data_IF_420645512308
#
_entry.id   IF_420645512308
#
_cell.length_a   1.000
_cell.length_b   1.000
_cell.length_c   1.000
_cell.angle_alpha   90.00
_cell.angle_beta   90.00
_cell.angle_gamma   90.00
#
_symmetry.space_group_name_H-M   'P 1'
#
loop_
_entity.id
_entity.type
_entity.pdbx_description
1 polymer ?
#
# COMPACT_ATOMS: atom_id res chain seq x y z
N UNK A 1 -25.40 12.75 -11.18
CA UNK A 1 -26.01 12.06 -9.82
C UNK A 1 -25.19 12.61 -8.85
N UNK A 2 -25.99 12.81 -7.51
CA UNK A 2 -25.26 12.72 -6.55
C UNK A 2 -24.07 12.10 -5.86
N UNK A 3 -23.27 12.70 -5.29
CA UNK A 3 -22.32 11.74 -4.91
C UNK A 3 -22.22 11.33 -3.71
N UNK A 4 -23.41 11.65 -2.50
CA UNK A 4 -23.33 11.34 -1.35
C UNK A 4 -24.91 10.93 -1.70
N UNK A 5 -24.73 10.04 -0.98
CA UNK A 5 -26.09 9.05 -0.53
C UNK A 5 -27.61 9.83 -0.27
N UNK A 6 -28.83 9.78 0.07
CA UNK A 6 -30.02 10.68 0.30
C UNK A 6 -29.64 9.83 1.65
N UNK A 7 -30.14 8.94 1.87
CA UNK A 7 -30.32 7.93 2.86
C UNK A 7 -29.37 6.31 3.35
N UNK A 8 -29.09 6.20 4.32
CA UNK A 8 -27.88 4.89 4.82
C UNK A 8 -28.06 4.48 5.96
N UNK A 9 -29.20 3.48 5.76
CA UNK A 9 -29.50 2.90 7.14
C UNK A 9 -29.18 1.28 7.34
N UNK A 10 -28.08 0.85 7.32
CA UNK A 10 -27.50 -0.52 7.10
C UNK A 10 -27.94 -1.69 8.01
N UNK A 11 -28.50 -0.82 9.44
CA UNK A 11 -28.84 -1.90 10.29
C UNK A 11 -30.26 -2.41 10.08
N UNK A 12 -31.10 -1.50 9.43
CA UNK A 12 -32.63 -2.34 8.66
C UNK A 12 -32.67 -3.26 7.73
N UNK A 13 -33.21 -4.54 8.03
CA UNK A 13 -33.00 -5.17 7.65
C UNK A 13 -33.45 -5.23 6.04
N UNK A 14 -34.66 -4.60 5.85
CA UNK A 14 -35.59 -4.12 4.37
C UNK A 14 -34.55 -3.35 3.28
N UNK A 15 -33.70 -2.37 4.19
CA UNK A 15 -33.13 -1.42 3.26
C UNK A 15 -31.58 -2.81 3.37
N UNK A 16 -31.55 -2.80 3.99
CA UNK A 16 -30.23 -3.66 3.19
C UNK A 16 -30.22 -4.79 2.31
N UNK A 17 -31.50 -5.70 2.82
CA UNK A 17 -32.40 -6.59 1.44
C UNK A 17 -32.29 -5.97 -0.28
N UNK A 18 -33.08 -4.66 -0.42
CA UNK A 18 -33.22 -4.26 -1.56
C UNK A 18 -31.64 -3.85 -2.03
N UNK A 19 -30.91 -2.51 -1.30
CA UNK A 19 -30.09 -1.97 -2.00
C UNK A 19 -29.15 -1.84 -1.27
N UNK A 20 -29.29 -1.43 0.10
CA UNK A 20 -27.88 -1.27 1.26
C UNK A 20 -26.93 -2.40 0.64
N UNK A 21 -27.08 -3.64 0.55
CA UNK A 21 -26.25 -4.58 0.46
C UNK A 21 -25.35 -4.52 -1.00
N UNK A 22 -25.82 -4.53 -2.17
CA UNK A 22 -25.65 -4.02 -3.14
C UNK A 22 -24.57 -2.97 -3.42
N UNK A 23 -24.70 -1.60 -3.00
CA UNK A 23 -23.73 -0.54 -2.55
C UNK A 23 -22.36 -0.92 -1.49
N UNK A 24 -23.10 -1.55 -0.59
CA UNK A 24 -22.08 -2.00 0.39
C UNK A 24 -20.88 -2.53 0.37
N UNK A 25 -21.42 -4.34 -0.56
CA UNK A 25 -19.97 -4.79 -1.65
C UNK A 25 -19.59 -4.24 -2.59
N UNK A 26 -20.13 -3.59 -3.17
CA UNK A 26 -19.61 -2.87 -4.05
C UNK A 26 -18.52 -2.25 -3.99
N UNK A 27 -18.87 -0.99 -2.64
CA UNK A 27 -17.95 0.17 -2.19
C UNK A 27 -16.86 -0.67 -1.96
N UNK A 28 -16.77 -2.01 -1.31
CA UNK A 28 -15.82 -2.55 -0.43
C UNK A 28 -14.88 -3.66 -1.75
N UNK A 29 -15.29 -4.07 -2.78
CA UNK A 29 -14.56 -4.38 -3.97
C UNK A 29 -13.87 -3.49 -4.46
N UNK A 30 -14.39 -2.05 -4.64
CA UNK A 30 -13.58 -1.42 -5.16
C UNK A 30 -12.27 -0.67 -4.58
N UNK A 31 -12.71 0.10 -3.19
CA UNK A 31 -11.75 -0.11 -2.17
C UNK A 31 -10.59 -1.05 -2.10
N UNK A 32 -11.08 -2.05 -1.67
CA UNK A 32 -10.14 -3.02 -1.61
C UNK A 32 -9.37 -3.40 -3.15
N UNK A 33 -10.09 -3.59 -4.28
CA UNK A 33 -8.72 -3.28 -5.44
C UNK A 33 -8.23 -1.76 -4.96
N UNK A 34 -8.88 -0.78 -4.88
CA UNK A 34 -7.52 0.45 -4.88
C UNK A 34 -6.81 0.31 -3.54
N UNK A 35 -6.79 -0.83 -2.75
CA UNK A 35 -6.30 -0.59 -1.46
C UNK A 35 -4.64 -1.57 -1.42
N UNK A 36 -5.20 -2.24 -2.64
CA UNK A 36 -3.63 -3.67 -2.68
C UNK A 36 -2.43 -2.80 -3.54
N UNK A 37 -3.14 -2.11 -4.23
CA UNK A 37 -2.36 -0.99 -5.00
C UNK A 37 -2.12 0.03 -4.81
N UNK A 38 -2.58 0.74 -3.54
CA UNK A 38 -2.02 1.45 -2.24
C UNK A 38 -1.00 0.62 -1.32
N UNK A 39 -1.14 -0.17 -1.12
CA UNK A 39 -0.11 -0.80 -0.22
C UNK A 39 1.63 -1.71 -0.97
N UNK A 40 1.14 -2.12 -2.23
CA UNK A 40 2.14 -2.24 -3.35
C UNK A 40 2.55 -1.48 -3.81
N UNK A 41 2.28 -0.47 -4.45
CA UNK A 41 3.26 1.36 -4.07
C UNK A 41 3.78 1.69 -2.77
N UNK A 42 3.01 1.64 -1.93
CA UNK A 42 3.70 1.92 -0.52
C UNK A 42 5.12 1.01 -0.28
N UNK A 43 4.83 -0.59 -0.06
CA UNK A 43 5.84 -1.26 0.22
C UNK A 43 7.09 -1.53 -1.50
N UNK A 44 6.83 -0.43 -2.18
CA UNK A 44 7.58 -0.82 -3.85
C UNK A 44 9.55 -0.89 -3.05
N UNK A 45 9.58 0.19 -2.44
CA UNK A 45 11.21 0.62 -2.02
C UNK A 45 11.77 -0.81 -1.39
N UNK A 46 11.00 -1.66 -0.59
CA UNK A 46 11.57 -2.92 -0.15
C UNK A 46 11.76 -3.55 -1.10
N UNK A 47 11.40 -3.65 -2.18
CA UNK A 47 11.85 -4.49 -3.56
C UNK A 47 13.28 -4.28 -4.25
N UNK A 48 12.61 -2.56 -4.52
CA UNK A 48 13.57 -1.87 -5.40
C UNK A 48 15.33 -1.45 -4.47
N UNK A 49 15.44 -1.37 -3.62
CA UNK A 49 16.44 -1.08 -2.41
C UNK A 49 17.46 -2.56 -2.70
N UNK A 50 17.03 -3.57 -2.83
CA UNK A 50 17.74 -4.69 -2.64
C UNK A 50 18.69 -4.73 -4.03
N UNK A 51 17.91 -4.21 -5.29
CA UNK A 51 18.69 -4.29 -6.63
C UNK A 51 19.55 -2.97 -6.91
N UNK A 52 19.00 -1.72 -6.48
CA UNK A 52 19.81 -0.30 -6.38
C UNK A 52 21.41 -0.82 -6.55
N UNK A 53 21.83 -1.03 -5.71
CA UNK A 53 23.66 -0.96 -5.47
C UNK A 53 23.66 -1.81 -6.99
N UNK A 54 23.40 -3.04 -7.27
CA UNK A 54 24.06 -4.11 -8.51
C UNK A 54 23.51 -3.11 -10.10
N UNK A 55 22.85 -2.13 -10.08
CA UNK A 55 22.70 -1.72 -10.95
C UNK A 55 23.23 -0.31 -11.38
N UNK A 56 24.41 0.02 -10.42
CA UNK A 56 25.28 1.56 -10.26
C UNK A 56 24.85 2.29 -9.08
N UNK A 57 23.95 2.11 -8.24
CA UNK A 57 23.51 3.37 -7.29
C UNK A 57 24.20 2.79 -6.30
N UNK A 58 25.43 3.62 -5.83
CA UNK A 58 26.14 3.11 -4.87
C UNK A 58 26.07 3.67 -3.47
N UNK A 59 24.91 3.52 -3.17
CA UNK A 59 24.52 4.11 -1.80
C UNK A 59 24.57 2.86 -0.39
N UNK A 60 24.74 3.46 0.87
CA UNK A 60 25.83 2.85 2.28
C UNK A 60 24.47 2.17 2.60
N UNK A 61 25.06 0.69 3.35
CA UNK A 61 23.56 0.19 4.14
C UNK A 61 23.08 0.88 4.45
N UNK A 62 23.25 1.92 5.50
CA UNK A 62 22.59 2.62 6.24
C UNK A 62 21.51 3.25 5.39
N UNK A 63 21.88 4.42 4.02
CA UNK A 63 21.24 4.87 3.22
C UNK A 63 20.01 4.15 2.47
N UNK A 64 20.15 2.43 1.85
CA UNK A 64 19.37 1.54 1.94
C UNK A 64 18.14 1.35 2.55
N UNK A 65 18.79 1.25 3.94
CA UNK A 65 17.78 0.70 5.11
C UNK A 65 16.76 1.97 5.49
N UNK A 66 17.23 3.53 5.03
CA UNK A 66 16.56 4.57 5.42
C UNK A 66 15.55 4.45 4.16
N UNK A 67 15.99 4.23 3.00
CA UNK A 67 15.12 4.40 2.02
C UNK A 67 13.90 3.06 1.63
N UNK A 68 14.25 2.00 2.56
CA UNK A 68 13.50 1.07 2.71
C UNK A 68 12.13 1.81 3.88
N UNK A 69 12.62 2.38 5.27
CA UNK A 69 11.71 2.71 5.77
C UNK A 69 11.20 4.04 5.66
N UNK A 70 11.53 4.95 4.61
CA UNK A 70 11.20 6.16 4.84
C UNK A 70 9.31 5.76 4.00
N UNK A 71 8.94 5.44 3.00
CA UNK A 71 7.85 5.16 2.89
C UNK A 71 6.84 4.69 4.58
N UNK A 72 7.02 4.24 5.13
CA UNK A 72 6.42 3.73 6.66
C UNK A 72 6.34 4.90 7.62
N UNK A 73 7.83 5.69 7.53
CA UNK A 73 7.88 6.91 8.58
C UNK A 73 6.46 7.67 7.70
N UNK A 74 6.48 8.43 6.28
CA UNK A 74 5.58 9.35 5.90
C UNK A 74 4.04 8.53 6.29
N UNK A 75 3.67 7.53 5.52
CA UNK A 75 2.43 6.42 5.34
C UNK A 75 1.93 6.19 7.14
N UNK A 76 2.56 6.24 7.93
CA UNK A 76 2.60 6.44 9.42
C UNK A 76 1.92 8.03 10.17
N UNK A 77 2.44 8.98 9.29
CA UNK A 77 2.32 10.58 10.05
C UNK A 77 0.84 10.57 8.99
N UNK A 78 0.60 10.54 7.43
CA UNK A 78 -0.61 10.52 6.53
C UNK A 78 -1.71 10.07 7.45
N UNK A 79 -1.61 8.88 8.08
CA UNK A 79 -2.80 8.31 8.49
C UNK A 79 -3.52 9.49 9.46
N UNK A 80 -2.85 9.64 10.00
CA UNK A 80 -3.05 10.92 11.27
C UNK A 80 -4.04 11.99 10.42
N UNK A 81 -3.59 12.38 9.31
CA UNK A 81 -4.89 13.48 8.33
C UNK A 81 -5.74 12.53 7.67
N UNK A 82 -5.62 11.54 7.46
CA UNK A 82 -6.77 10.75 6.59
C UNK A 82 -7.35 10.15 7.28
N UNK A 83 -7.48 9.81 8.96
CA UNK A 83 -8.55 9.45 10.00
C UNK A 83 -9.72 10.83 10.01
N UNK A 84 -9.30 12.08 9.58
CA UNK A 84 -10.37 12.86 9.26
C UNK A 84 -10.63 13.35 8.13
N UNK A 85 -10.61 12.70 6.83
CA UNK A 85 -10.56 13.07 5.83
C UNK A 85 -12.43 12.85 5.55
N UNK A 86 -12.62 11.04 5.66
CA UNK A 86 -13.76 10.53 5.63
C UNK A 86 -15.00 11.41 6.13
N UNK A 87 -15.39 11.75 7.01
CA UNK A 87 -16.43 12.71 7.87
C UNK A 87 -16.41 13.98 6.99
N UNK A 88 -15.32 14.31 6.19
CA UNK A 88 -15.16 15.97 5.58
C UNK A 88 -15.92 15.81 4.25
N UNK A 89 -14.99 15.20 3.68
CA UNK A 89 -15.05 14.71 1.80
C UNK A 89 -16.03 13.97 1.58
N UNK A 90 -16.29 12.97 2.39
CA UNK A 90 -16.60 11.62 2.24
C UNK A 90 -15.65 10.19 1.46
N UNK A 91 -16.16 9.20 1.13
CA UNK A 91 -15.40 8.25 0.96
C UNK A 91 -15.17 8.40 -0.72
N UNK A 92 -15.92 8.70 -1.73
CA UNK A 92 -15.95 8.91 -3.08
C UNK A 92 -14.82 9.83 -3.53
N UNK A 93 -14.45 10.68 -2.92
CA UNK A 93 -14.14 12.06 -3.62
C UNK A 93 -12.51 11.69 -2.71
N UNK A 94 -12.20 10.99 -1.12
CA UNK A 94 -10.90 11.22 -0.28
C UNK A 94 -10.09 9.72 -1.31
N UNK A 95 -10.93 8.76 -1.46
CA UNK A 95 -10.46 7.37 -1.89
C UNK A 95 -9.89 7.92 -3.52
N UNK A 96 -10.76 8.30 -4.70
CA UNK A 96 -10.41 8.65 -5.65
C UNK A 96 -9.46 9.76 -5.71
N UNK A 97 -9.35 10.61 -5.00
CA UNK A 97 -8.10 11.56 -5.10
C UNK A 97 -6.81 11.02 -4.87
N UNK A 98 -6.80 9.92 -3.41
CA UNK A 98 -5.71 9.39 -3.21
C UNK A 98 -5.40 8.25 -4.01
N UNK A 99 -6.25 8.05 -4.70
CA UNK A 99 -5.72 6.56 -5.61
C UNK A 99 -4.85 7.45 -6.55
N UNK A 100 -5.20 8.30 -7.14
CA UNK A 100 -4.60 9.06 -8.51
C UNK A 100 -3.10 10.19 -7.78
N UNK A 101 -3.22 10.43 -6.52
CA UNK A 101 -2.10 10.68 -6.51
C UNK A 101 -0.56 9.92 -6.37
N UNK A 102 -1.22 8.95 -6.19
CA UNK A 102 0.50 7.85 -5.98
C UNK A 102 0.77 7.70 -7.48
N UNK A 103 -0.01 8.01 -8.40
CA UNK A 103 0.34 8.00 -9.97
C UNK A 103 1.92 8.74 -9.88
N UNK A 104 2.02 9.90 -8.91
CA UNK A 104 2.75 11.42 -9.27
C UNK A 104 4.23 10.16 -8.22
N UNK A 105 4.82 9.80 -7.40
CA UNK A 105 5.88 9.10 -7.08
C UNK A 105 5.92 7.69 -7.97
N UNK A 106 4.84 6.89 -8.88
CA UNK A 106 5.47 5.68 -9.61
C UNK A 106 5.95 6.57 -10.86
N UNK A 107 5.80 7.76 -11.23
CA UNK A 107 5.79 8.58 -12.54
C UNK A 107 7.28 8.83 -12.21
N UNK A 108 7.53 9.80 -11.21
CA UNK A 108 8.85 9.95 -10.42
C UNK A 108 10.07 8.68 -10.33
N UNK A 109 9.56 8.35 -9.65
CA UNK A 109 10.28 6.89 -9.49
C UNK A 109 10.76 6.32 -10.95
N UNK A 110 9.64 6.11 -11.67
CA UNK A 110 9.98 5.73 -13.29
C UNK A 110 11.41 6.24 -14.24
N UNK A 111 11.20 7.48 -13.72
CA UNK A 111 12.39 8.41 -14.47
C UNK A 111 13.55 8.25 -13.54
N UNK A 112 13.35 8.65 -12.27
CA UNK A 112 14.83 8.42 -11.79
C UNK A 112 15.42 7.08 -11.45
N UNK A 113 14.57 5.63 -11.48
CA UNK A 113 15.85 4.76 -12.06
C UNK A 113 16.46 4.68 -12.85
N UNK A 114 15.65 5.09 -14.29
CA UNK A 114 16.66 5.13 -15.48
C UNK A 114 18.20 5.98 -15.60
N UNK A 115 17.88 7.03 -14.64
CA UNK A 115 19.04 7.78 -13.85
C UNK A 115 19.99 7.10 -13.01
N UNK A 116 21.09 6.24 -14.13
CA UNK A 116 21.81 5.52 -13.05
C UNK A 116 23.06 5.97 -13.38
N UNK A 117 23.99 6.30 -12.44
CA UNK A 117 25.31 6.77 -12.46
C UNK A 117 25.98 6.81 -13.39
N UNK A 118 26.82 6.85 -14.33
CA UNK A 118 27.93 6.90 -15.20
C UNK A 118 29.38 7.82 -14.63
N UNK A 119 30.33 7.10 -15.56
CA UNK A 119 31.05 8.17 -15.62
C UNK A 119 31.32 9.62 -15.29
N UNK A 120 30.44 9.92 -16.13
CA UNK A 120 29.98 11.60 -16.65
C UNK A 120 28.90 11.91 -15.71
N UNK A 121 28.16 11.24 -15.35
CA UNK A 121 26.79 11.75 -14.85
C UNK A 121 26.50 10.99 -13.25
N UNK A 122 26.57 11.97 -12.39
CA UNK A 122 26.04 11.19 -11.05
C UNK A 122 24.64 10.30 -10.61
N UNK A 123 23.90 10.65 -11.69
CA UNK A 123 23.05 9.73 -11.88
C UNK A 123 21.91 10.31 -10.43
N UNK A 124 20.40 9.78 -10.72
CA UNK A 124 19.76 10.16 -9.82
C UNK A 124 20.48 9.81 -8.29
N UNK A 125 20.07 11.24 -7.26
CA UNK A 125 20.84 11.31 -6.41
C UNK A 125 19.87 10.83 -4.72
N UNK A 126 20.44 10.42 -3.48
CA UNK A 126 19.99 9.58 -2.81
C UNK A 126 18.85 10.64 -2.59
N UNK A 127 18.87 11.62 -2.02
CA UNK A 127 18.25 12.47 -1.36
C UNK A 127 16.73 12.63 -2.32
N UNK A 128 16.56 12.63 -3.89
CA UNK A 128 15.50 12.57 -4.84
C UNK A 128 15.29 11.19 -4.43
N UNK A 129 15.67 9.78 -4.69
CA UNK A 129 15.23 8.83 -3.91
C UNK A 129 14.42 9.16 -2.68
N UNK A 130 15.13 9.56 -1.39
CA UNK A 130 14.07 9.87 -0.23
C UNK A 130 12.85 10.20 -0.08
N UNK A 131 13.04 11.94 -1.44
CA UNK A 131 11.62 12.37 -1.61
C UNK A 131 10.90 11.58 -2.60
N UNK A 132 11.17 10.91 -3.36
CA UNK A 132 10.00 10.02 -3.92
C UNK A 132 9.51 8.47 -3.06
N UNK A 133 10.69 7.89 -2.16
CA UNK A 133 9.68 7.09 -1.10
C UNK A 133 8.91 7.87 -0.12
N UNK A 134 9.11 8.93 0.30
CA UNK A 134 8.15 9.82 0.85
C UNK A 134 6.92 10.20 0.70
N UNK A 135 6.64 10.43 -0.66
CA UNK A 135 5.65 10.41 -1.13
C UNK A 135 5.26 9.22 -1.64
N UNK A 136 5.84 7.68 -2.13
CA UNK A 136 4.85 6.75 -2.15
C UNK A 136 4.33 6.25 -0.52
N UNK A 137 4.26 6.83 0.68
CA UNK A 137 3.59 6.93 2.04
C UNK A 137 2.25 7.56 1.78
N UNK A 138 1.76 7.49 0.65
CA UNK A 138 0.25 8.31 0.37
C UNK A 138 -0.40 7.17 0.07
N UNK A 139 0.10 5.82 -0.42
CA UNK A 139 -0.22 4.50 -0.34
C UNK A 139 -0.44 3.99 1.24
N UNK A 140 0.44 4.30 2.25
CA UNK A 140 0.20 4.31 3.83
C UNK A 140 -0.79 4.82 4.18
N UNK A 141 -0.64 5.91 4.33
CA UNK A 141 -1.86 6.57 5.17
C UNK A 141 -3.37 6.38 4.65
N UNK A 142 -3.73 5.91 3.27
CA UNK A 142 -5.03 5.39 2.88
C UNK A 142 -5.48 4.43 3.99
N UNK A 143 -5.05 3.75 4.41
CA UNK A 143 -5.61 3.28 5.32
C UNK A 143 -6.28 3.32 6.23
N UNK A 144 -6.21 4.39 6.71
CA UNK A 144 -6.79 5.19 7.82
C UNK A 144 -8.71 5.83 6.84
N UNK A 145 -8.19 5.78 5.86
CA UNK A 145 -9.76 6.51 5.07
C UNK A 145 -10.04 5.36 4.87
N UNK A 146 -9.58 4.17 3.71
CA UNK A 146 -10.17 2.90 3.92
C UNK A 146 -11.23 2.05 4.73
N UNK A 147 -10.53 1.86 5.91
CA UNK A 147 -11.21 0.97 6.87
C UNK A 147 -12.52 1.83 7.64
N UNK A 148 -12.64 3.07 7.79
CA UNK A 148 -13.73 3.73 8.05
C UNK A 148 -15.00 4.06 6.73
N UNK A 149 -14.29 4.00 5.66
CA UNK A 149 -15.58 3.44 4.81
C UNK A 149 -16.30 2.11 4.36
N UNK A 150 -15.65 1.00 4.66
CA UNK A 150 -15.47 -0.02 4.99
C UNK A 150 -16.82 -0.20 6.05
N UNK A 151 -16.39 0.11 7.31
CA UNK A 151 -17.29 0.18 8.19
C UNK A 151 -18.59 0.89 7.97
N UNK A 152 -18.19 2.37 7.70
CA UNK A 152 -19.45 2.56 7.32
C UNK A 152 -20.67 2.48 6.73
N UNK A 153 -20.37 1.68 5.53
CA UNK A 153 -21.48 0.77 4.66
C UNK A 153 -21.99 -0.55 5.31
N UNK A 154 -21.49 -1.15 6.39
CA UNK A 154 -21.74 -2.42 6.93
C UNK A 154 -22.04 -2.59 8.37
N UNK A 155 -23.41 -2.89 7.97
CA UNK A 155 -24.26 -3.20 9.42
C UNK A 155 -23.28 -4.04 10.73
N UNK A 156 -23.73 -3.88 11.51
CA UNK A 156 -22.14 -4.51 12.99
C UNK A 156 -22.42 -5.51 12.92
N UNK A 157 -23.14 -6.67 12.47
CA UNK A 157 -22.80 -8.04 12.32
C UNK A 157 -22.28 -8.72 10.99
N UNK A 158 -21.57 -7.98 10.18
CA UNK A 158 -20.85 -7.85 9.06
C UNK A 158 -19.72 -7.04 9.00
N UNK A 159 -19.67 -6.21 10.07
CA UNK A 159 -18.18 -5.10 9.94
C UNK A 159 -17.08 -6.07 10.25
N UNK A 160 -17.16 -7.25 10.94
CA UNK A 160 -15.35 -8.04 11.13
C UNK A 160 -15.01 -8.36 9.92
N UNK A 161 -16.00 -8.88 9.25
CA UNK A 161 -16.12 -9.94 7.68
C UNK A 161 -15.51 -8.38 6.72
N UNK A 162 -16.39 -7.41 6.71
CA UNK A 162 -15.47 -6.14 5.74
C UNK A 162 -14.36 -6.16 5.99
N UNK A 163 -14.25 -5.01 6.98
CA UNK A 163 -13.12 -5.11 7.33
C UNK A 163 -11.73 -5.85 7.59
N UNK A 164 -12.05 -7.34 7.69
CA UNK A 164 -11.45 -8.67 7.26
C UNK A 164 -10.94 -8.43 5.82
N UNK A 165 -11.53 -8.47 5.21
CA UNK A 165 -11.49 -8.74 4.02
C UNK A 165 -10.84 -7.26 3.02
N UNK A 166 -11.41 -5.90 3.27
CA UNK A 166 -10.67 -5.03 3.27
C UNK A 166 -9.47 -5.02 3.66
N UNK A 167 -8.70 -5.28 4.87
CA UNK A 167 -7.60 -5.27 5.74
C UNK A 167 -6.82 -6.61 5.08
N UNK A 168 -7.32 -7.69 5.01
CA UNK A 168 -6.65 -8.90 4.73
C UNK A 168 -6.19 -8.70 2.98
N UNK A 169 -7.26 -8.36 2.27
CA UNK A 169 -7.16 -8.59 1.14
C UNK A 169 -6.20 -7.39 0.37
N UNK A 170 -6.25 -6.29 1.13
CA UNK A 170 -5.54 -5.14 0.71
C UNK A 170 -3.91 -5.35 1.29
N UNK A 171 -3.63 -5.72 1.90
CA UNK A 171 -2.29 -6.04 2.94
C UNK A 171 -1.95 -6.95 1.96
N UNK A 172 -2.75 -8.20 1.08
CA UNK A 172 -1.91 -8.31 -0.30
C UNK A 172 -1.01 -7.69 -1.20
N UNK A 173 -1.58 -6.64 -1.29
CA UNK A 173 -0.15 -5.25 -2.19
C UNK A 173 0.97 -5.64 -1.99
N UNK A 174 1.36 -5.98 -0.27
CA UNK A 174 2.58 -5.93 0.19
C UNK A 174 3.25 -7.20 -0.17
N UNK A 175 2.65 -8.33 -0.48
CA UNK A 175 3.13 -9.12 -1.01
C UNK A 175 3.47 -9.53 -2.71
N UNK A 176 2.02 -9.02 -3.10
CA UNK A 176 2.32 -8.67 -4.72
C UNK A 176 3.53 -7.99 -5.04
N UNK A 177 3.94 -6.83 -4.73
CA UNK A 177 4.66 -6.22 -4.90
C UNK A 177 6.41 -7.21 -4.78
N UNK A 178 6.60 -7.50 -3.89
CA UNK A 178 7.81 -8.26 -3.66
C UNK A 178 7.94 -9.54 -4.42
N UNK A 179 6.43 -10.47 -4.99
CA UNK A 179 6.59 -11.08 -5.78
C UNK A 179 6.82 -10.77 -7.07
N UNK A 180 5.73 -9.86 -7.76
CA UNK A 180 6.03 -9.79 -9.24
C UNK A 180 7.25 -8.82 -9.55
N UNK A 181 8.05 -7.67 -8.73
CA UNK A 181 8.98 -7.43 -8.85
C UNK A 181 10.22 -7.85 -9.21
N UNK A 182 10.46 -8.92 -9.19
CA UNK A 182 11.66 -9.74 -9.52
C UNK A 182 11.28 -10.34 -10.77
N UNK A 183 10.29 -10.65 -10.81
CA UNK A 183 9.89 -11.46 -12.57
C UNK A 183 9.61 -9.91 -13.43
N UNK A 184 8.88 -8.99 -13.37
CA UNK A 184 8.50 -8.13 -14.05
C UNK A 184 9.66 -6.81 -14.58
N UNK A 185 11.24 -7.20 -13.90
CA UNK A 185 12.11 -6.41 -13.95
C UNK A 185 13.44 -7.20 -15.08
N UNK A 186 13.03 -8.05 -15.10
CA UNK A 186 13.35 -9.42 -15.78
C UNK A 186 13.49 -9.09 -16.81
N UNK A 187 12.71 -8.57 -17.64
CA UNK A 187 13.00 -8.20 -19.58
C UNK A 187 11.74 -7.34 -19.57
N UNK A 188 11.72 -6.84 -21.16
CA UNK A 188 11.56 -5.32 -21.51
C UNK A 188 9.51 -5.64 -21.92
N UNK A 189 8.92 -5.69 -20.35
CA UNK A 189 7.27 -6.45 -20.16
C UNK A 189 6.64 -5.04 -20.65
N UNK A 190 6.89 -3.94 -21.20
CA UNK A 190 5.99 -2.96 -21.77
C UNK A 190 6.17 -2.15 -22.92
N UNK A 191 7.21 -3.19 -23.78
CA UNK A 191 7.45 -2.76 -25.12
C UNK A 191 8.49 -1.63 -24.88
N UNK A 192 8.08 -0.02 -25.81
CA UNK A 192 9.26 1.31 -25.36
C UNK A 192 8.44 1.44 -24.32
N UNK A 193 7.60 1.45 -23.92
CA UNK A 193 7.74 1.92 -21.88
C UNK A 193 8.01 1.45 -21.13
N UNK A 194 9.41 0.10 -21.63
CA UNK A 194 10.76 -0.12 -20.37
C UNK A 194 11.34 0.41 -20.51
N UNK A 195 11.65 1.42 -21.55
CA UNK A 195 13.00 1.89 -22.12
C UNK A 195 14.43 1.24 -21.66
N UNK A 196 15.27 2.19 -21.81
CA UNK A 196 16.89 0.97 -21.68
C UNK A 196 16.95 0.39 -20.41
N UNK A 197 17.23 -1.17 -20.67
CA UNK A 197 18.08 -2.01 -19.29
C UNK A 197 19.34 -1.24 -18.74
N UNK A 198 19.05 -1.60 -17.45
CA UNK A 198 20.05 -1.69 -16.74
C UNK A 198 21.53 -2.82 -16.45
N UNK A 199 22.64 -2.49 -17.09
CA UNK A 199 23.26 -3.79 -16.60
C UNK A 199 23.68 -4.05 -15.34
N UNK A 200 23.18 -5.61 -14.89
CA UNK A 200 23.05 -6.16 -13.95
C UNK A 200 24.40 -7.16 -13.96
N UNK A 201 25.03 -7.37 -12.45
CA UNK A 201 26.25 -8.23 -12.57
C UNK A 201 26.18 -9.20 -11.83
N UNK A 202 25.22 -10.83 -12.03
CA UNK A 202 25.41 -11.41 -10.63
C UNK A 202 26.35 -12.93 -10.96
N UNK A 203 27.55 -13.34 -10.02
CA UNK A 203 28.23 -14.58 -10.25
C UNK A 203 29.36 -14.33 -11.30
N UNK A 204 29.49 -13.06 -12.13
CA UNK A 204 30.28 -13.02 -13.15
C UNK A 204 29.86 -12.77 -14.59
N UNK A 205 28.23 -12.84 -14.44
CA UNK A 205 26.87 -13.31 -15.64
C UNK A 205 26.60 -11.76 -15.80
N UNK A 206 26.53 -10.77 -16.62
CA UNK A 206 25.98 -9.71 -17.14
C UNK A 206 24.31 -9.84 -17.43
N UNK A 207 23.66 -9.88 -17.00
CA UNK A 207 21.87 -9.75 -17.34
C UNK A 207 21.77 -8.12 -17.88
N UNK A 208 20.76 -8.09 -18.22
CA UNK A 208 19.91 -6.60 -18.28
C UNK A 208 18.33 -6.95 -16.98
N UNK A 209 18.42 -5.92 -16.60
CA UNK A 209 17.30 -5.62 -15.57
C UNK A 209 16.62 -4.33 -16.41
N UNK A 210 15.35 -4.11 -16.33
CA UNK A 210 14.17 -3.11 -15.97
C UNK A 210 13.63 -2.90 -15.20
N UNK A 211 14.78 -2.04 -14.22
CA UNK A 211 14.30 -1.77 -12.74
C UNK A 211 13.44 -1.03 -12.22
N UNK A 212 13.00 -0.09 -13.57
CA UNK A 212 11.81 1.04 -13.90
C UNK A 212 10.39 0.64 -14.03
N UNK A 213 10.82 -0.65 -14.44
CA UNK A 213 9.22 -1.44 -14.66
C UNK A 213 8.82 -1.98 -13.11
N UNK A 214 9.72 -2.09 -12.34
CA UNK A 214 8.66 -2.00 -10.84
C UNK A 214 7.85 -1.20 -10.57
N UNK A 215 8.03 0.14 -11.11
CA UNK A 215 7.30 1.57 -10.54
C UNK A 215 6.23 1.65 -11.89
N UNK A 216 6.99 1.49 -13.06
CA UNK A 216 5.39 1.87 -14.49
C UNK A 216 4.19 0.93 -14.63
N UNK A 217 4.94 -0.35 -14.07
CA UNK A 217 3.26 -1.19 -14.13
C UNK A 217 2.00 -1.17 -13.10
N UNK A 218 2.49 -0.35 -11.78
CA UNK A 218 1.20 0.32 -11.10
C UNK A 218 0.34 1.27 -11.33
N UNK A 219 1.09 2.17 -12.69
CA UNK A 219 0.49 3.50 -12.81
C UNK A 219 -1.04 3.31 -14.07
N UNK A 220 -1.13 2.20 -14.92
CA UNK A 220 -2.12 1.78 -15.50
C UNK A 220 -3.21 1.39 -14.77
N UNK A 221 -3.24 0.91 -13.52
CA UNK A 221 -3.68 0.55 -12.74
C UNK A 221 -5.09 0.79 -11.35
N UNK A 222 -3.58 2.22 -10.70
CA UNK A 222 -3.65 3.14 -10.81
C UNK A 222 -4.37 4.28 -11.34
N UNK A 223 -4.47 4.10 -12.31
CA UNK A 223 -5.30 4.94 -13.38
C UNK A 223 -6.98 4.06 -13.38
N UNK A 224 -7.01 2.84 -13.63
CA UNK A 224 -8.18 2.30 -13.31
C UNK A 224 -8.83 2.11 -12.22
N UNK A 225 -7.95 1.95 -11.18
CA UNK A 225 -8.92 1.90 -9.94
C UNK A 225 -9.45 3.43 -9.74
N UNK A 226 -8.66 4.51 -9.54
CA UNK A 226 -9.01 5.76 -9.68
C UNK A 226 -10.08 6.32 -10.31
N UNK A 227 -10.34 5.55 -11.71
CA UNK A 227 -11.65 6.00 -12.44
C UNK A 227 -12.86 5.06 -11.90
N UNK A 228 -12.40 3.98 -12.14
CA UNK A 228 -13.41 2.94 -11.27
C UNK A 228 -14.12 4.09 -10.08
N UNK A 229 -13.19 4.43 -9.18
CA UNK A 229 -13.59 4.69 -8.05
C UNK A 229 -14.52 5.94 -8.16
N UNK A 230 -13.92 6.93 -8.73
CA UNK A 230 -14.61 8.06 -9.32
C UNK A 230 -16.08 8.00 -9.56
N UNK A 231 -16.16 7.03 -10.43
CA UNK A 231 -17.32 6.75 -11.42
C UNK A 231 -18.40 6.32 -10.49
N UNK A 232 -17.99 5.14 -9.86
CA UNK A 232 -18.93 3.89 -8.88
C UNK A 232 -18.94 4.66 -7.55
N UNK A 233 -18.29 4.49 -7.11
CA UNK A 233 -18.18 5.09 -5.57
C UNK A 233 -19.10 6.38 -5.25
N UNK A 234 -20.00 5.91 -3.68
CA UNK A 234 -20.50 7.01 -3.19
C UNK A 234 -20.19 7.16 -1.59
N UNK A 235 -20.60 8.34 -1.25
CA UNK A 235 -20.01 8.86 0.32
C UNK A 235 -21.66 8.56 0.83
N UNK A 236 -21.54 7.81 2.50
CA UNK A 236 -22.38 8.10 3.24
C UNK A 236 -22.90 9.60 3.88
N UNK A 237 -24.08 9.95 4.09
CA UNK A 237 -24.39 11.16 4.86
C UNK A 237 -24.06 11.31 6.19
N UNK A 238 -22.53 10.56 6.60
CA UNK A 238 -22.54 10.80 8.08
C UNK A 238 -21.01 11.97 7.75
N UNK A 239 -21.29 13.15 8.64
CA UNK A 239 -20.77 14.13 8.73
C UNK A 239 -20.33 14.70 9.83
N UNK A 240 -19.03 14.36 10.67
CA UNK A 240 -18.38 15.20 11.57
C UNK A 240 -17.33 16.15 11.65
N UNK A 241 -17.69 17.45 12.29
CA UNK A 241 -16.69 18.39 12.58
C UNK A 241 -15.47 17.88 12.93
N UNK A 242 -13.98 18.55 12.87
CA UNK A 242 -12.69 18.30 13.42
C UNK A 242 -12.83 18.10 14.76
N UNK A 243 -13.59 19.03 15.58
CA UNK A 243 -13.40 19.07 16.83
C UNK A 243 -14.50 17.99 17.55
N UNK A 244 -15.16 16.88 16.84
CA UNK A 244 -16.16 15.92 17.31
C UNK A 244 -15.24 15.08 17.21
N UNK A 245 -14.20 14.78 16.44
CA UNK A 245 -13.69 13.42 15.65
C UNK A 245 -12.53 12.89 17.01
N UNK A 246 -12.46 14.39 17.84
CA UNK A 246 -11.23 14.12 18.44
C UNK A 246 -11.57 13.55 19.78
N UNK A 247 -12.78 14.03 20.27
CA UNK A 247 -13.73 13.39 21.30
C UNK A 247 -12.79 11.75 21.61
N UNK A 248 -13.00 11.07 21.05
CA UNK A 248 -12.16 9.70 21.04
C UNK A 248 -11.31 9.26 21.32
N UNK A 249 -10.09 10.69 21.40
CA UNK A 249 -8.73 10.37 22.56
C UNK A 249 -8.88 10.87 23.80
N UNK A 250 -10.12 11.06 24.61
CA UNK A 250 -10.54 11.27 25.66
C UNK A 250 -11.07 9.72 26.36
N UNK A 251 -11.74 8.98 25.30
CA UNK A 251 -11.44 7.77 25.69
C UNK A 251 -10.56 6.43 25.82
N UNK A 252 -10.06 6.27 26.91
CA UNK A 252 -8.90 4.93 26.88
C UNK A 252 -9.08 3.82 26.21
N UNK A 253 -10.22 3.13 26.24
CA UNK A 253 -10.15 1.90 25.10
C UNK A 253 -9.38 2.47 23.51
N UNK A 254 -9.26 3.74 23.22
CA UNK A 254 -8.66 4.44 22.08
C UNK A 254 -7.55 4.32 22.69
N UNK A 255 -6.76 4.46 23.52
CA UNK A 255 -5.15 4.23 23.60
C UNK A 255 -5.11 2.91 24.04
N UNK A 256 -5.52 2.11 24.23
CA UNK A 256 -5.51 0.60 24.07
C UNK A 256 -5.12 -0.01 22.84
N UNK A 257 -6.54 0.37 21.75
CA UNK A 257 -6.42 -0.13 20.78
C UNK A 257 -5.08 0.56 19.75
N UNK A 258 -4.79 1.76 20.08
CA UNK A 258 -3.35 2.16 19.20
C UNK A 258 -2.10 1.45 19.86
N UNK A 259 -2.03 1.32 21.33
CA UNK A 259 -1.08 0.91 21.75
C UNK A 259 -0.88 -0.66 20.87
N UNK A 260 -1.91 -1.15 20.78
CA UNK A 260 -1.95 -2.76 20.33
C UNK A 260 -1.92 -2.65 18.91
N UNK A 261 -2.77 -1.36 18.13
CA UNK A 261 -2.45 -1.66 16.74
C UNK A 261 -0.67 -1.34 16.17
N UNK A 262 -0.29 -0.40 16.92
CA UNK A 262 1.15 0.70 16.75
C UNK A 262 2.32 -1.12 17.13
N UNK A 263 2.18 -1.90 18.17
CA UNK A 263 2.66 -3.13 18.32
C UNK A 263 2.40 -4.12 17.05
N UNK A 264 1.24 -4.32 16.66
CA UNK A 264 1.07 -5.41 15.63
C UNK A 264 1.27 -4.90 14.26
N UNK A 265 0.28 -3.87 13.89
CA UNK A 265 0.70 -3.70 12.47
C UNK A 265 2.30 -2.83 12.37
N UNK A 266 2.41 -2.36 13.13
CA UNK A 266 4.04 -1.70 12.91
C UNK A 266 5.00 -3.04 13.02
N UNK A 267 5.07 -3.87 13.43
CA UNK A 267 5.75 -4.67 13.70
C UNK A 267 5.66 -5.26 12.03
N UNK A 268 3.93 -5.78 12.13
CA UNK A 268 4.71 -6.38 10.39
C UNK A 268 5.02 -5.18 8.96
N UNK A 269 4.47 -3.90 9.12
CA UNK A 269 5.18 -3.14 8.33
C UNK A 269 6.88 -2.66 8.09
N UNK A 270 7.12 -2.75 9.58
CA UNK A 270 8.95 -2.67 9.61
C UNK A 270 9.51 -4.13 9.17
N UNK A 271 8.76 -4.89 9.56
CA UNK A 271 9.48 -6.42 9.15
C UNK A 271 9.42 -6.41 7.67
N UNK A 272 8.13 -6.34 7.08
CA UNK A 272 7.27 -6.38 5.84
C UNK A 272 8.71 -5.72 4.78
N UNK A 273 8.86 -4.57 5.33
CA UNK A 273 9.79 -3.11 4.49
C UNK A 273 11.41 -3.81 4.78
N UNK A 274 11.71 -4.25 6.03
CA UNK A 274 13.02 -4.42 5.64
C UNK A 274 13.63 -5.83 5.69
N UNK A 275 12.41 -6.80 5.78
CA UNK A 275 13.38 -8.03 5.60
C UNK A 275 13.94 -8.57 4.56
N UNK A 276 13.61 -8.21 2.52
CA UNK A 276 14.53 -8.62 1.79
C UNK A 276 15.35 -7.84 2.14
N UNK A 277 15.74 -6.60 2.59
CA UNK A 277 17.63 -6.26 2.50
C UNK A 277 18.31 -6.39 3.96
N UNK A 278 17.20 -7.24 4.72
CA UNK A 278 17.92 -7.77 5.98
C UNK A 278 18.27 -9.39 5.26
N UNK A 279 17.47 -9.99 4.32
CA UNK A 279 18.24 -11.37 3.97
C UNK A 279 19.22 -11.47 2.97
N UNK A 280 19.29 -10.00 2.55
CA UNK A 280 20.37 -9.78 2.23
C UNK A 280 22.10 -9.27 2.33
N UNK A 281 21.75 -8.45 3.91
CA UNK A 281 22.90 -7.86 4.45
C UNK A 281 23.23 -9.18 5.21
N UNK A 282 22.89 -10.19 5.74
CA UNK A 282 22.75 -11.05 6.30
C UNK A 282 23.44 -12.17 6.09
N UNK A 283 23.02 -12.77 4.48
CA UNK A 283 23.24 -14.02 4.07
C UNK A 283 24.26 -13.68 2.55
N UNK A 284 23.96 -12.37 2.35
CA UNK A 284 24.33 -12.29 0.76
C UNK A 284 25.70 -12.75 0.23
N UNK A 285 26.81 -12.65 1.61
CA UNK A 285 28.01 -12.99 1.13
C UNK A 285 28.31 -14.37 1.64
N UNK A 286 27.63 -15.28 1.61
CA UNK A 286 27.77 -16.85 2.13
C UNK A 286 27.14 -17.02 0.41
N UNK A 287 28.05 -18.16 0.05
CA UNK A 287 27.99 -19.29 -0.83
C UNK A 287 26.71 -19.86 -0.86
N UNK A 288 25.77 -19.77 -2.02
CA UNK A 288 24.76 -19.94 -2.03
C UNK A 288 23.52 -19.85 -1.46
N UNK A 289 24.01 -18.06 -1.34
CA UNK A 289 22.87 -17.52 -0.53
C UNK A 289 21.31 -17.10 -1.21
N UNK A 290 20.52 -17.04 -0.58
CA UNK A 290 19.52 -17.09 -1.27
C UNK A 290 19.27 -15.95 -1.97
N UNK A 291 18.17 -15.99 -2.88
CA UNK A 291 17.44 -14.20 -3.19
C UNK A 291 16.51 -13.75 -2.62
N UNK A 292 16.77 -12.65 -1.91
CA UNK A 292 15.95 -12.21 -0.73
C UNK A 292 14.24 -12.09 -1.58
N UNK A 293 14.34 -11.94 -2.47
CA UNK A 293 12.91 -11.30 -2.87
C UNK A 293 11.96 -12.94 -3.51
N UNK A 294 12.75 -14.01 -3.61
CA UNK A 294 12.34 -15.06 -3.57
C UNK A 294 11.03 -15.72 -2.13
N UNK A 295 12.05 -15.04 -0.83
CA UNK A 295 11.03 -15.76 0.25
C UNK A 295 10.09 -14.54 1.11
N UNK A 296 11.16 -13.34 0.68
CA UNK A 296 10.46 -11.94 1.76
C UNK A 296 8.91 -11.56 1.54
N UNK A 297 8.13 -12.14 0.52
CA UNK A 297 6.64 -11.87 -0.31
C UNK A 297 5.73 -13.01 0.82
N UNK A 298 6.36 -13.97 1.21
CA UNK A 298 5.66 -15.10 2.03
C UNK A 298 5.61 -14.37 3.49
N UNK A 299 6.05 -13.63 3.63
CA UNK A 299 5.81 -13.17 5.40
C UNK A 299 4.20 -12.32 5.56
N UNK A 300 4.03 -11.08 4.19
CA UNK A 300 3.14 -10.38 4.12
C UNK A 300 2.16 -11.30 3.25
N UNK A 301 1.85 -12.57 2.36
CA UNK A 301 0.82 -13.38 2.58
C UNK A 301 0.18 -13.58 3.46
N UNK A 302 1.36 -14.65 4.25
CA UNK A 302 0.73 -15.22 5.20
C UNK A 302 -0.25 -14.50 6.36
N UNK A 303 0.46 -13.60 6.57
CA UNK A 303 -0.01 -12.16 7.40
C UNK A 303 -1.21 -11.90 6.88
N UNK A 304 -1.55 -11.20 5.64
CA UNK A 304 -2.62 -11.36 5.05
C UNK A 304 -3.80 -12.51 4.95
N UNK A 305 -3.38 -13.52 4.92
CA UNK A 305 -4.84 -14.07 4.25
C UNK A 305 -5.44 -15.01 5.80
N UNK A 306 -4.67 -14.84 6.76
CA UNK A 306 -5.14 -14.93 8.38
C UNK A 306 -5.65 -13.82 8.53
N UNK A 307 -5.55 -12.57 7.87
CA UNK A 307 -6.40 -11.46 8.92
C UNK A 307 -7.51 -11.30 8.21
N UNK A 308 -7.59 -11.73 6.69
CA UNK A 308 -8.62 -12.10 5.77
C UNK A 308 -9.63 -13.11 6.45
N UNK A 309 -8.91 -14.40 7.37
CA UNK A 309 -9.99 -14.97 7.60
C UNK A 309 -10.43 -14.96 9.27
N UNK A 310 -9.60 -14.25 9.33
CA UNK A 310 -10.08 -13.40 11.19
C UNK A 310 -10.94 -12.48 11.19
N UNK A 311 -11.75 -12.12 9.74
CA UNK A 311 -12.73 -11.49 9.59
C UNK A 311 -14.36 -12.09 10.11
N UNK A 312 -14.64 -12.71 9.39
CA UNK A 312 -16.07 -13.81 9.53
C UNK A 312 -15.74 -14.31 11.38
N UNK A 313 -14.61 -14.98 11.47
CA UNK A 313 -14.44 -15.57 13.15
C UNK A 313 -14.54 -14.62 14.03
N UNK A 314 -14.05 -13.01 13.66
CA UNK A 314 -14.75 -12.08 14.97
C UNK A 314 -15.79 -11.83 15.12
N UNK A 315 -16.81 -11.57 13.55
CA UNK A 315 -18.05 -11.30 13.96
C UNK A 315 -18.77 -12.40 14.68
N UNK A 316 -18.69 -13.57 14.48
CA UNK A 316 -19.11 -14.51 14.57
C UNK A 316 -18.97 -14.92 16.37
N UNK A 317 -17.56 -14.81 16.68
CA UNK A 317 -17.52 -15.36 18.09
C UNK A 317 -16.98 -14.06 19.13
N UNK A 318 -17.06 -12.55 18.10
CA UNK A 318 -16.42 -11.89 19.02
C UNK A 318 -15.04 -11.06 19.00
N UNK A 319 -14.65 -9.72 19.14
CA UNK A 319 -13.42 -9.45 19.08
C UNK A 319 -12.15 -10.03 20.30
N UNK A 320 -12.87 -10.57 21.58
CA UNK A 320 -12.44 -10.58 23.12
C UNK A 320 -11.48 -12.32 22.71
#
# INVERSE_FOLDING_TARGET
MSTWLTKWEPENPEFWASEGSKIAWRTLALTTFSLIFSFATWFVSSALVVRMPAVGFAFTKMQLFWLAATPGLAGGSLRLIHSFLIPIFGTRLTITTSTFLKIIPMAWLYYAIQNVPTADHPGTSFATFFIIFLLCGFGGGDFSSYMPSSSLFFPKRLQGTALGIQAGVGNLGVSLVQFITPWIVGFAAFGAFSGAPQAFTKAGVVKELWLQNAAFWYIPFLLLAGLLCGIFLRSVPVKASFGQQFDIMKDKHTWFCVITYFMTFGSFSGLAAAFPLMIKTIYGDFPGAPDPLKYAFLGPLIGSAVRFLGGPLSDKYGGS
#
